data_IF_367373593562
#
_entry.id   IF_367373593562
#
_cell.length_a   1.000
_cell.length_b   1.000
_cell.length_c   1.000
_cell.angle_alpha   90.00
_cell.angle_beta   90.00
_cell.angle_gamma   90.00
#
_symmetry.space_group_name_H-M   'P 1'
#
loop_
_entity.id
_entity.type
_entity.pdbx_description
1 polymer ?
#
# COMPACT_ATOMS: atom_id res chain seq x y z
N UNK A 1 3.02 -1.99 13.84
CA UNK A 1 2.43 -3.32 12.84
C UNK A 1 2.65 -3.14 11.66
N UNK A 2 3.90 -4.16 11.05
CA UNK A 2 4.22 -3.89 9.77
C UNK A 2 3.22 -4.49 8.54
N UNK A 3 3.08 -4.39 7.00
CA UNK A 3 2.28 -5.17 6.56
C UNK A 3 2.64 -5.92 5.36
N UNK A 4 4.54 -5.85 5.18
CA UNK A 4 5.14 -6.23 4.69
C UNK A 4 6.99 -6.91 5.86
N UNK A 5 6.95 -8.18 5.36
CA UNK A 5 8.29 -8.85 6.09
C UNK A 5 9.15 -7.72 5.62
N UNK A 6 9.96 -6.91 4.67
CA UNK A 6 10.26 -6.06 4.02
C UNK A 6 10.42 -4.66 4.95
N UNK A 7 11.55 -4.15 5.57
CA UNK A 7 11.04 -3.16 6.38
C UNK A 7 11.66 -1.67 5.38
N UNK A 8 10.10 -0.61 5.11
CA UNK A 8 10.40 0.23 3.86
C UNK A 8 10.90 1.57 4.48
N UNK A 9 11.10 1.44 5.72
CA UNK A 9 11.63 2.61 6.43
C UNK A 9 12.88 3.13 6.32
N UNK A 10 13.72 2.04 5.84
CA UNK A 10 14.90 2.24 5.39
C UNK A 10 15.74 1.27 3.90
N UNK A 11 16.03 1.78 3.82
CA UNK A 11 16.91 1.75 2.01
C UNK A 11 17.94 1.42 2.04
N UNK A 12 18.63 -0.01 1.26
CA UNK A 12 19.74 -0.36 1.29
C UNK A 12 20.75 0.61 0.13
N UNK A 13 21.97 0.41 0.13
CA UNK A 13 22.83 1.60 -1.02
C UNK A 13 22.23 1.59 -1.99
N UNK A 14 21.92 0.39 -2.70
CA UNK A 14 21.59 0.69 -4.20
C UNK A 14 20.58 1.06 -4.32
N UNK A 15 19.09 0.80 -3.00
CA UNK A 15 18.03 2.02 -3.67
C UNK A 15 18.28 3.58 -3.04
N UNK A 16 19.03 3.35 -2.31
CA UNK A 16 19.83 4.97 -2.25
C UNK A 16 20.55 5.55 -3.81
N UNK A 17 21.00 4.89 -4.25
CA UNK A 17 21.92 5.16 -5.50
C UNK A 17 20.92 5.23 -6.41
N UNK A 18 19.60 4.51 -6.68
CA UNK A 18 18.65 4.34 -7.70
C UNK A 18 17.78 5.76 -7.39
N UNK A 19 17.44 5.73 -5.98
CA UNK A 19 16.23 6.72 -5.49
C UNK A 19 16.92 8.58 -6.17
N UNK A 20 18.48 8.56 -5.94
CA UNK A 20 19.40 9.61 -6.01
C UNK A 20 19.05 9.97 -7.67
N UNK A 21 19.21 8.48 -8.64
CA UNK A 21 19.75 9.00 -10.13
C UNK A 21 17.73 9.22 -10.60
N UNK A 22 16.69 8.97 -9.72
CA UNK A 22 15.87 9.05 -10.46
C UNK A 22 15.32 10.68 -9.88
N UNK A 23 15.47 10.83 -8.62
CA UNK A 23 15.46 12.55 -7.76
C UNK A 23 16.56 13.20 -8.74
N UNK A 24 17.55 13.13 -9.39
CA UNK A 24 18.24 14.29 -10.00
C UNK A 24 17.86 14.73 -11.23
N UNK A 25 17.24 13.24 -12.03
CA UNK A 25 16.14 13.29 -13.13
C UNK A 25 15.37 14.20 -13.49
N UNK A 26 14.03 14.40 -12.26
CA UNK A 26 13.33 15.24 -12.28
C UNK A 26 13.66 17.15 -12.29
N UNK A 27 14.69 17.03 -12.70
CA UNK A 27 14.97 18.25 -12.51
C UNK A 27 15.74 19.19 -13.78
N UNK A 28 16.18 17.45 -14.78
CA UNK A 28 16.71 17.38 -15.83
C UNK A 28 15.62 18.12 -16.80
N UNK A 29 15.84 19.09 -17.61
CA UNK A 29 15.31 19.87 -18.76
C UNK A 29 14.14 20.96 -18.04
N UNK A 30 13.98 21.09 -17.32
CA UNK A 30 13.01 21.83 -16.69
C UNK A 30 13.89 23.05 -15.95
N UNK A 31 13.03 24.82 -16.23
CA UNK A 31 14.11 25.69 -16.00
C UNK A 31 13.49 26.41 -14.66
N UNK A 32 12.25 25.21 -14.30
CA UNK A 32 11.55 26.03 -12.72
C UNK A 32 11.16 24.58 -12.69
N UNK A 33 10.90 24.36 -11.16
CA UNK A 33 9.90 23.12 -10.30
C UNK A 33 10.26 21.63 -10.77
N UNK A 34 9.90 20.89 -10.81
CA UNK A 34 10.38 19.33 -10.78
C UNK A 34 8.90 18.50 -11.60
N UNK A 35 9.69 17.61 -12.05
CA UNK A 35 8.61 16.51 -12.93
C UNK A 35 8.57 15.62 -11.86
N UNK A 36 7.26 15.21 -11.80
CA UNK A 36 7.03 14.05 -11.04
C UNK A 36 7.00 13.06 -11.72
N UNK A 37 8.31 11.58 -10.76
CA UNK A 37 8.45 10.63 -11.28
C UNK A 37 8.04 9.70 -10.76
N UNK A 38 7.37 9.91 -9.70
CA UNK A 38 7.07 8.89 -9.10
C UNK A 38 7.03 7.28 -9.22
N UNK A 39 6.70 6.91 -10.23
CA UNK A 39 6.82 5.63 -11.34
C UNK A 39 7.95 5.28 -11.62
N UNK A 40 8.89 5.67 -12.01
CA UNK A 40 10.01 5.48 -12.25
C UNK A 40 10.98 5.38 -10.74
N UNK A 41 10.22 5.34 -9.52
CA UNK A 41 11.34 5.15 -8.34
C UNK A 41 11.34 4.07 -7.98
N UNK A 42 12.71 3.18 -7.55
CA UNK A 42 12.38 1.47 -7.22
C UNK A 42 10.96 1.41 -6.03
N UNK A 43 10.73 0.05 -6.02
CA UNK A 43 9.17 -0.01 -5.37
C UNK A 43 9.67 0.58 -3.36
N UNK A 44 10.84 -0.03 -3.23
CA UNK A 44 11.32 0.32 -1.50
C UNK A 44 11.78 2.05 -1.41
N UNK A 45 12.08 2.78 -2.46
CA UNK A 45 11.66 4.30 -2.17
C UNK A 45 10.16 4.95 -2.47
N UNK A 46 10.18 4.25 -2.89
CA UNK A 46 8.15 4.70 -3.53
C UNK A 46 7.48 4.40 -2.09
N UNK A 47 7.49 3.48 -1.14
CA UNK A 47 7.20 3.26 -0.03
C UNK A 47 7.69 4.22 1.06
N UNK A 48 9.20 4.42 0.89
CA UNK A 48 10.13 4.60 1.95
C UNK A 48 9.77 6.45 1.75
N UNK A 49 9.16 7.13 0.63
CA UNK A 49 8.92 8.21 0.40
C UNK A 49 7.32 8.68 1.40
N UNK A 50 6.76 7.62 1.99
CA UNK A 50 5.10 8.03 2.34
C UNK A 50 5.48 7.93 3.90
N UNK A 51 4.19 8.28 4.52
CA UNK A 51 3.92 8.95 5.73
C UNK A 51 4.19 7.68 6.43
N UNK A 52 4.06 6.57 6.15
CA UNK A 52 3.56 4.94 6.69
C UNK A 52 4.31 3.85 6.25
N UNK A 53 5.70 3.63 5.29
CA UNK A 53 6.30 2.64 4.71
C UNK A 53 6.14 1.41 4.39
N UNK A 54 5.62 1.28 5.77
CA UNK A 54 5.35 -0.77 5.82
C UNK A 54 3.97 -1.20 5.49
N UNK A 55 2.89 0.18 5.67
CA UNK A 55 1.65 0.12 5.60
C UNK A 55 1.19 0.89 3.97
N UNK A 56 1.52 1.28 3.51
CA UNK A 56 2.00 2.27 2.19
C UNK A 56 1.42 0.52 1.18
N UNK A 57 0.77 1.42 0.38
CA UNK A 57 -0.22 0.10 -0.66
C UNK A 57 0.29 0.93 -2.25
N UNK A 58 1.33 0.26 -2.44
CA UNK A 58 1.89 0.65 -3.95
C UNK A 58 0.98 0.82 -5.30
N UNK A 59 0.51 1.93 -5.18
CA UNK A 59 -0.66 1.98 -6.41
C UNK A 59 0.62 1.40 -8.10
N UNK A 60 1.73 1.24 -8.61
CA UNK A 60 2.61 0.63 -9.41
C UNK A 60 2.33 -1.13 -9.33
N UNK A 61 2.12 -1.30 -8.38
CA UNK A 61 1.68 -2.67 -8.10
C UNK A 61 0.38 -3.03 -9.09
N UNK A 62 -0.36 -2.06 -8.82
CA UNK A 62 -1.85 -2.49 -9.42
C UNK A 62 -2.07 -2.38 -10.87
N UNK A 63 -0.66 -1.97 -11.69
CA UNK A 63 -0.69 -2.03 -12.62
C UNK A 63 -0.09 -3.55 -13.62
N UNK A 64 0.19 -4.14 -13.00
CA UNK A 64 0.84 -5.69 -13.01
C UNK A 64 -0.34 -6.64 -13.03
N UNK A 65 -1.25 -6.64 -14.55
CA UNK A 65 -2.03 -7.31 -15.24
C UNK A 65 -2.03 -8.70 -14.83
N UNK A 66 -0.52 -9.43 -14.68
CA UNK A 66 -0.39 -10.99 -14.90
C UNK A 66 0.07 -11.49 -13.34
N UNK A 67 0.71 -10.69 -12.57
CA UNK A 67 0.34 -10.25 -11.19
C UNK A 67 -0.70 -10.97 -10.17
N UNK A 68 -1.81 -9.43 -10.83
CA UNK A 68 -3.33 -9.39 -10.58
C UNK A 68 -4.15 -10.60 -11.05
N UNK A 69 -3.76 -11.01 -11.92
CA UNK A 69 -4.71 -12.11 -12.62
C UNK A 69 -4.06 -13.81 -12.07
N UNK A 70 -2.81 -13.84 -11.51
CA UNK A 70 -2.33 -14.82 -10.75
C UNK A 70 -2.93 -14.57 -9.01
N UNK A 71 -3.37 -13.41 -8.87
CA UNK A 71 -3.86 -13.86 -7.37
C UNK A 71 -5.28 -13.90 -7.36
N UNK A 72 -6.02 -13.01 -8.26
CA UNK A 72 -7.66 -13.35 -8.61
C UNK A 72 -7.70 -15.05 -8.56
N UNK A 73 -6.78 -15.52 -9.58
CA UNK A 73 -7.12 -16.88 -9.46
C UNK A 73 -7.02 -17.65 -8.58
N UNK A 74 -6.01 -17.25 -7.78
CA UNK A 74 -5.46 -18.25 -6.91
C UNK A 74 -6.43 -17.52 -5.01
N UNK A 75 -7.22 -16.41 -5.64
CA UNK A 75 -8.10 -16.19 -4.39
C UNK A 75 -9.61 -17.08 -5.08
N UNK A 76 -9.70 -16.97 -6.13
CA UNK A 76 -11.26 -17.45 -6.18
C UNK A 76 -10.75 -19.30 -6.08
N UNK A 77 -9.85 -19.68 -6.35
CA UNK A 77 -9.84 -21.30 -5.86
C UNK A 77 -10.13 -21.60 -4.29
N UNK A 78 -9.40 -20.30 -3.86
CA UNK A 78 -9.85 -20.34 -2.35
C UNK A 78 -10.83 -20.25 -1.64
N UNK A 79 -11.72 -19.36 -2.26
CA UNK A 79 -13.22 -19.20 -2.04
C UNK A 79 -14.00 -20.49 -2.58
N UNK A 80 -13.29 -20.85 -3.26
CA UNK A 80 -14.03 -22.41 -3.68
C UNK A 80 -13.87 -23.43 -3.15
N UNK A 81 -13.00 -23.36 -2.00
CA UNK A 81 -13.07 -24.22 -0.69
C UNK A 81 -13.91 -24.87 0.22
N UNK A 82 -14.11 -26.17 0.49
CA UNK A 82 -16.04 -26.21 1.14
C UNK A 82 -15.32 -25.64 2.92
N UNK A 83 -16.31 -24.94 3.17
CA UNK A 83 -16.61 -24.71 4.69
C UNK A 83 -15.25 -23.72 5.21
N UNK A 84 -15.12 -22.61 3.40
CA UNK A 84 -14.25 -21.49 3.86
C UNK A 84 -14.86 -20.33 4.90
N UNK A 85 -14.16 -19.82 5.79
CA UNK A 85 -14.57 -18.92 6.67
C UNK A 85 -13.82 -17.67 6.62
N UNK A 86 -14.54 -16.42 6.90
CA UNK A 86 -14.00 -14.91 6.85
C UNK A 86 -12.35 -15.13 7.99
N UNK A 87 -11.81 -15.85 8.85
CA UNK A 87 -10.48 -16.08 9.24
C UNK A 87 -9.44 -16.69 8.19
N UNK A 88 -9.98 -17.66 7.25
CA UNK A 88 -9.18 -18.13 7.09
C UNK A 88 -8.74 -17.58 5.29
N UNK A 89 -9.68 -16.60 5.25
CA UNK A 89 -9.56 -15.72 3.71
C UNK A 89 -8.65 -14.52 4.06
N UNK A 90 -9.03 -13.99 5.48
CA UNK A 90 -7.95 -13.09 6.13
C UNK A 90 -6.63 -13.81 6.62
N UNK A 91 -6.21 -14.98 6.91
CA UNK A 91 -4.92 -15.61 7.13
C UNK A 91 -4.39 -15.51 5.48
N UNK A 92 -5.35 -16.28 4.23
CA UNK A 92 -4.58 -16.71 3.17
C UNK A 92 -4.16 -15.25 2.64
N UNK A 93 -4.86 -13.76 2.75
CA UNK A 93 -4.72 -12.72 2.25
C UNK A 93 -3.03 -12.45 2.91
N UNK A 94 -2.89 -12.22 4.68
CA UNK A 94 -1.90 -12.01 5.20
C UNK A 94 -0.99 -12.77 4.82
N UNK A 95 -0.76 -13.85 4.72
CA UNK A 95 0.64 -14.68 4.74
C UNK A 95 0.62 -14.87 3.06
N UNK A 96 0.10 -14.66 2.67
CA UNK A 96 0.85 -14.49 0.93
C UNK A 96 0.95 -13.05 0.31
N UNK A 97 0.76 -11.99 1.23
CA UNK A 97 0.61 -10.29 1.21
C UNK A 97 0.14 -10.16 0.21
N UNK A 98 -1.32 -10.90 0.21
CA UNK A 98 -1.96 -10.63 -1.29
C UNK A 98 -3.07 -9.31 -1.30
N UNK A 99 -2.54 -8.25 -0.74
CA UNK A 99 -3.11 -6.67 -0.32
C UNK A 99 -3.52 -6.09 -1.34
N UNK A 100 -3.17 -6.41 -2.45
CA UNK A 100 -4.18 -6.14 -4.12
C UNK A 100 -5.51 -6.55 -4.06
N UNK A 101 -5.85 -7.81 -3.38
CA UNK A 101 -7.51 -8.25 -3.02
C UNK A 101 -8.05 -6.79 -2.61
N UNK A 102 -7.45 -6.24 -1.12
CA UNK A 102 -8.14 -5.52 -0.47
C UNK A 102 -8.15 -4.00 -1.69
N UNK A 103 -6.95 -4.06 -2.42
CA UNK A 103 -7.15 -2.34 -3.11
C UNK A 103 -7.95 -2.34 -4.24
N UNK A 104 -8.39 -3.78 -4.95
CA UNK A 104 -9.28 -4.01 -6.03
C UNK A 104 -10.70 -3.13 -5.44
N UNK A 105 -11.03 -3.31 -4.29
CA UNK A 105 -11.98 -2.80 -3.59
C UNK A 105 -11.99 -0.93 -3.63
N UNK A 106 -11.22 -0.71 -3.72
CA UNK A 106 -10.61 0.82 -3.87
C UNK A 106 -11.26 0.99 -5.59
N UNK A 107 -11.04 0.09 -6.47
CA UNK A 107 -11.72 0.50 -7.82
C UNK A 107 -13.14 0.71 -7.70
N UNK A 108 -13.92 0.91 -7.05
CA UNK A 108 -15.34 0.40 -6.89
C UNK A 108 -15.93 2.18 -6.06
N UNK A 109 -14.81 2.58 -6.04
CA UNK A 109 -15.06 4.42 -5.07
C UNK A 109 -14.09 5.02 -5.56
N UNK A 110 -14.42 6.12 -6.05
CA UNK A 110 -13.66 7.64 -6.83
C UNK A 110 -12.88 7.83 -5.19
N UNK A 111 -12.09 7.07 -4.49
CA UNK A 111 -11.09 8.11 -3.78
C UNK A 111 -10.21 9.02 -4.56
N UNK A 112 -9.79 10.45 -4.06
CA UNK A 112 -8.79 11.24 -4.77
C UNK A 112 -7.84 10.76 -5.07
N UNK A 113 -6.71 11.18 -5.60
CA UNK A 113 -5.41 11.15 -5.82
C UNK A 113 -4.26 10.88 -4.59
N UNK A 114 -5.11 10.49 -3.82
CA UNK A 114 -4.19 10.09 -2.42
C UNK A 114 -3.89 8.67 -1.78
N UNK A 115 -2.32 8.96 -1.51
CA UNK A 115 -1.73 7.60 -0.41
C UNK A 115 -2.80 6.71 -0.03
N UNK A 116 -2.66 5.46 -0.43
CA UNK A 116 -3.47 4.16 0.40
C UNK A 116 -2.83 3.53 1.35
N UNK A 117 -3.48 3.63 2.93
CA UNK A 117 -2.49 2.88 3.60
C UNK A 117 -3.18 1.26 4.07
N UNK A 118 -3.08 0.45 4.49
CA UNK A 118 -3.62 -0.98 4.65
C UNK A 118 -2.62 -1.16 6.79
N UNK A 119 -3.59 -0.83 7.58
CA UNK A 119 -3.45 -1.34 8.86
C UNK A 119 -4.57 -2.60 8.71
N UNK A 120 -3.46 -3.68 9.48
CA UNK A 120 -4.30 -4.95 9.86
C UNK A 120 -4.85 -4.72 10.96
N UNK A 121 -6.18 -4.93 11.06
CA UNK A 121 -6.93 -4.75 12.86
C UNK A 121 -6.21 -5.28 13.82
N UNK A 122 -6.20 -4.13 14.97
CA UNK A 122 -5.89 -3.81 16.40
C UNK A 122 -6.59 -3.90 16.68
N UNK A 123 -6.44 -4.11 18.20
CA UNK A 123 -7.59 -3.74 19.56
C UNK A 123 -7.31 -2.31 19.82
N UNK A 124 -8.45 -1.29 19.77
CA UNK A 124 -8.20 -0.27 20.35
C UNK A 124 -8.93 -0.39 21.61
N UNK A 125 -7.54 -0.98 22.61
CA UNK A 125 -7.34 -1.08 24.10
C UNK A 125 -8.68 0.02 24.56
N UNK A 126 -9.91 -0.08 24.86
CA UNK A 126 -10.26 0.39 25.71
C UNK A 126 -11.52 -0.23 25.80
N UNK A 127 -11.89 -0.35 27.18
CA UNK A 127 -13.16 -1.25 27.88
C UNK A 127 -14.39 -0.28 27.96
N UNK A 128 -14.29 0.59 27.14
CA UNK A 128 -15.38 1.84 26.87
C UNK A 128 -15.31 2.07 25.20
N UNK A 129 -16.12 1.90 24.45
CA UNK A 129 -16.95 2.50 23.15
C UNK A 129 -16.97 4.02 23.05
N UNK A 130 -16.47 5.12 22.23
CA UNK A 130 -16.69 6.06 22.39
C UNK A 130 -16.98 6.22 20.82
N UNK A 131 -18.20 6.26 20.71
CA UNK A 131 -18.58 6.44 18.99
C UNK A 131 -18.21 8.01 18.45
N UNK A 132 -17.40 8.19 17.59
CA UNK A 132 -17.10 9.48 16.51
C UNK A 132 -15.90 10.39 17.33
N UNK A 133 -15.21 10.03 16.44
CA UNK A 133 -14.16 11.76 16.37
C UNK A 133 -14.77 12.86 15.81
N UNK A 134 -15.32 13.79 16.26
CA UNK A 134 -15.46 15.05 15.73
C UNK A 134 -14.19 15.91 15.88
N UNK A 135 -13.75 16.95 14.63
CA UNK A 135 -12.97 17.57 14.45
C UNK A 135 -13.20 18.91 15.59
N UNK A 136 -12.50 19.61 16.40
CA UNK A 136 -12.81 20.78 16.72
C UNK A 136 -13.24 21.92 16.34
N UNK A 137 -14.59 22.39 15.87
CA UNK A 137 -14.78 23.54 15.76
C UNK A 137 -14.07 24.61 16.65
N UNK A 138 -13.08 25.65 16.10
CA UNK A 138 -12.70 26.19 16.84
C UNK A 138 -13.92 27.69 16.67
N UNK A 139 -14.12 27.89 17.93
CA UNK A 139 -14.82 29.28 17.83
C UNK A 139 -14.05 30.38 19.21
#
# INVERSE_FOLDING_TARGET
MKLYERDYSILNEEEITEWNRVKESEKKGTLFGRINKFREYPKAARHYSTLFPNNYLDIQELKDEKYIRGVANEFLNKLNEPNINERQILNFINNNQHYVIIVSIFKLYNFGHHDAYLFKEFSLGTSDVFPYLHPPLLG
#
